data_IF_448459869642
#
_entry.id   IF_448459869642
#
_cell.length_a   1.000
_cell.length_b   1.000
_cell.length_c   1.000
_cell.angle_alpha   90.00
_cell.angle_beta   90.00
_cell.angle_gamma   90.00
#
_symmetry.space_group_name_H-M   'P 1'
#
loop_
_entity.id
_entity.type
_entity.pdbx_description
1 polymer ?
#
# COMPACT_ATOMS: atom_id res chain seq x y z
N UNK A 1 17.76 6.84 -12.29
CA UNK A 1 18.32 6.62 -13.18
C UNK A 1 19.02 7.52 -13.62
N UNK A 2 18.25 8.34 -14.97
CA UNK A 2 18.59 9.18 -15.86
C UNK A 2 19.52 10.28 -14.78
N UNK A 3 19.31 10.63 -13.29
CA UNK A 3 20.22 11.38 -13.23
C UNK A 3 21.61 11.05 -12.58
N UNK A 4 21.58 9.51 -11.75
CA UNK A 4 22.27 8.94 -11.53
C UNK A 4 23.38 8.47 -12.25
N UNK A 5 22.88 7.87 -13.76
CA UNK A 5 23.61 8.04 -14.45
C UNK A 5 24.95 9.33 -15.03
N UNK A 6 24.11 10.40 -14.98
CA UNK A 6 24.70 11.61 -15.64
C UNK A 6 25.73 11.78 -14.16
N UNK A 7 26.03 10.98 -13.38
CA UNK A 7 27.06 11.28 -11.80
C UNK A 7 26.95 12.14 -11.07
N UNK A 8 25.23 12.28 -10.90
CA UNK A 8 25.48 13.00 -9.49
C UNK A 8 25.00 11.92 -8.56
N UNK A 9 25.71 12.31 -7.16
CA UNK A 9 25.33 11.35 -6.25
C UNK A 9 24.47 11.46 -5.13
N UNK A 10 24.33 13.14 -5.13
CA UNK A 10 23.51 13.96 -4.18
C UNK A 10 21.83 13.86 -4.84
N UNK A 11 21.31 12.67 -4.50
CA UNK A 11 20.06 12.23 -4.80
C UNK A 11 19.36 12.26 -4.08
N UNK A 12 17.92 13.01 -3.87
CA UNK A 12 16.60 12.98 -2.41
C UNK A 12 15.29 12.66 -3.53
N UNK A 13 14.62 12.26 -3.08
CA UNK A 13 13.08 11.72 -3.13
C UNK A 13 11.92 13.03 -2.72
N UNK A 14 11.16 14.21 -3.12
CA UNK A 14 10.12 14.21 -2.76
C UNK A 14 8.86 13.57 -3.47
N UNK A 15 8.30 13.21 -2.29
CA UNK A 15 6.75 12.34 -2.92
C UNK A 15 6.00 13.38 -2.57
N UNK A 16 5.26 14.38 -3.54
CA UNK A 16 4.12 15.06 -3.84
C UNK A 16 3.13 14.39 -4.21
N UNK A 17 2.40 13.38 -4.57
CA UNK A 17 1.36 13.17 -4.62
C UNK A 17 1.26 12.93 -6.16
N UNK A 18 0.09 12.33 -6.73
CA UNK A 18 -0.07 11.98 -8.12
C UNK A 18 -1.27 12.84 -8.72
N UNK A 19 -1.52 13.07 -9.75
CA UNK A 19 -2.73 13.50 -10.26
C UNK A 19 -3.54 12.39 -11.01
N UNK A 20 -5.23 12.45 -10.06
CA UNK A 20 -5.65 11.51 -10.28
C UNK A 20 -6.67 12.21 -10.55
N UNK A 21 -7.74 11.68 -11.28
CA UNK A 21 -9.27 12.16 -12.42
C UNK A 21 -10.39 11.97 -10.64
N UNK A 22 -11.14 12.78 -10.18
CA UNK A 22 -12.16 12.26 -9.79
C UNK A 22 -11.88 12.10 -8.04
N UNK A 23 -10.49 12.68 -7.53
CA UNK A 23 -9.82 12.52 -6.01
C UNK A 23 -10.59 13.79 -5.79
N UNK A 24 -12.01 13.67 -4.92
CA UNK A 24 -12.32 14.73 -4.34
C UNK A 24 -12.09 15.26 -2.64
N UNK A 25 -10.84 14.68 -2.23
CA UNK A 25 -10.36 14.92 -0.79
C UNK A 25 -8.85 15.48 -0.64
N UNK A 26 -8.22 15.18 -2.22
CA UNK A 26 -7.03 15.61 -1.93
C UNK A 26 -6.39 16.07 -3.46
N UNK A 27 -5.64 17.51 -3.28
CA UNK A 27 -5.38 18.25 -4.72
C UNK A 27 -4.51 17.26 -5.05
N UNK A 28 -3.69 16.46 -4.93
CA UNK A 28 -2.43 14.99 -5.81
C UNK A 28 -3.58 13.92 -4.45
N UNK A 29 -3.54 12.87 -5.43
CA UNK A 29 -3.55 11.71 -4.29
C UNK A 29 -2.20 11.46 -3.95
N UNK A 30 -2.01 10.92 -2.88
CA UNK A 30 -0.52 9.91 -2.24
C UNK A 30 -0.39 9.25 -2.94
N UNK A 31 -1.32 8.25 -3.03
CA UNK A 31 -0.69 6.94 -3.32
C UNK A 31 0.33 5.84 -2.82
N UNK A 32 -0.10 5.73 -1.44
CA UNK A 32 1.21 5.81 -0.67
C UNK A 32 2.29 4.34 -1.01
N UNK A 33 1.70 3.30 -1.59
CA UNK A 33 2.13 2.00 -1.70
C UNK A 33 3.17 2.17 -3.30
N UNK A 34 2.83 2.92 -3.69
CA UNK A 34 4.32 3.56 -5.17
C UNK A 34 5.06 4.27 -4.32
N UNK A 35 4.90 4.96 -3.38
CA UNK A 35 6.07 5.76 -2.50
C UNK A 35 6.62 4.90 -1.71
N UNK A 36 5.73 3.58 -1.16
CA UNK A 36 6.61 2.62 -0.34
C UNK A 36 7.31 1.52 -0.81
N UNK A 37 7.05 1.39 -2.16
CA UNK A 37 7.99 0.61 -3.42
C UNK A 37 9.15 1.09 -3.87
N UNK A 38 8.95 2.54 -3.73
CA UNK A 38 10.11 3.46 -4.20
C UNK A 38 10.95 3.43 -3.07
N UNK A 39 10.96 3.65 -1.95
CA UNK A 39 11.57 3.33 -0.87
C UNK A 39 12.08 1.74 -1.10
N UNK A 40 11.55 1.12 -1.07
CA UNK A 40 11.83 -0.41 -0.86
C UNK A 40 13.11 -1.07 -1.82
N UNK A 41 12.80 -0.23 -3.01
CA UNK A 41 13.79 -0.29 -4.45
C UNK A 41 15.44 0.79 -4.31
N UNK A 42 14.89 1.72 -3.48
CA UNK A 42 16.12 3.00 -3.62
C UNK A 42 16.13 3.32 -2.05
N UNK A 43 16.60 2.08 -1.29
CA UNK A 43 16.44 2.21 0.15
C UNK A 43 17.43 3.60 0.81
N UNK A 44 18.75 3.90 -0.04
CA UNK A 44 19.87 4.27 -0.10
C UNK A 44 19.47 6.11 0.18
N UNK A 45 18.26 6.32 -0.57
CA UNK A 45 17.67 7.83 -0.79
C UNK A 45 16.83 8.12 -0.03
N UNK A 46 17.44 9.68 0.29
CA UNK A 46 16.56 10.50 1.02
C UNK A 46 15.21 10.63 0.48
N UNK A 47 14.52 10.59 1.41
CA UNK A 47 13.06 10.20 1.02
C UNK A 47 12.04 11.34 1.87
N UNK A 48 11.67 12.98 1.28
CA UNK A 48 10.62 13.57 2.05
C UNK A 48 9.49 13.78 1.08
N UNK A 49 8.36 14.10 2.21
CA UNK A 49 7.19 14.13 1.99
C UNK A 49 6.40 15.69 1.67
N UNK A 50 5.75 15.79 0.72
CA UNK A 50 5.08 17.17 0.64
C UNK A 50 3.91 16.89 0.84
N UNK A 51 3.66 17.23 1.93
CA UNK A 51 2.05 17.42 2.71
C UNK A 51 0.87 18.73 2.00
N UNK A 52 1.70 19.96 1.62
CA UNK A 52 1.47 20.30 1.11
C UNK A 52 0.82 20.86 -0.25
N UNK A 53 1.35 19.99 -1.31
CA UNK A 53 0.67 19.73 -2.61
C UNK A 53 0.25 18.54 -2.33
N UNK A 54 0.10 17.60 -1.50
CA UNK A 54 -0.73 16.97 -1.64
C UNK A 54 -2.13 16.75 -0.89
N UNK A 55 -2.23 17.43 -0.34
CA UNK A 55 -3.25 17.64 0.25
C UNK A 55 -4.18 19.19 -0.64
N UNK A 56 -3.45 20.07 -0.55
CA UNK A 56 -3.80 21.41 -1.26
C UNK A 56 -4.40 22.28 -0.71
N UNK A 57 -4.77 21.72 1.07
CA UNK A 57 -5.55 22.70 1.84
C UNK A 57 -4.99 22.62 3.66
N UNK A 58 -5.25 23.36 4.07
CA UNK A 58 -4.36 23.37 5.54
C UNK A 58 -4.98 22.59 6.58
N UNK A 59 -6.30 22.21 6.40
CA UNK A 59 -6.66 21.19 7.40
C UNK A 59 -6.30 19.55 7.26
N UNK A 60 -5.77 18.74 6.43
CA UNK A 60 -5.09 17.84 5.79
C UNK A 60 -3.67 17.59 6.53
N UNK A 61 -3.12 19.07 6.25
CA UNK A 61 -1.63 18.77 6.22
C UNK A 61 -1.17 18.41 7.50
N UNK A 62 -1.36 18.38 8.75
CA UNK A 62 -0.73 17.10 9.95
C UNK A 62 -1.57 16.05 9.43
N UNK A 63 -2.34 15.38 8.97
CA UNK A 63 -2.63 14.12 8.38
C UNK A 63 -2.00 13.20 8.08
N UNK A 64 -1.61 14.30 6.69
CA UNK A 64 -0.80 13.91 5.13
C UNK A 64 0.93 13.53 6.28
N UNK A 65 1.37 14.54 6.92
CA UNK A 65 2.43 14.51 7.86
C UNK A 65 2.90 13.26 8.23
N UNK A 66 1.75 13.36 9.16
CA UNK A 66 2.05 12.04 10.24
C UNK A 66 1.66 10.91 9.56
N UNK A 67 1.03 10.76 8.57
CA UNK A 67 1.22 9.24 7.68
C UNK A 67 2.70 8.91 7.33
N UNK A 68 3.15 10.48 6.81
CA UNK A 68 4.36 10.12 5.99
C UNK A 68 5.44 9.67 7.11
N UNK A 69 5.33 10.64 8.01
CA UNK A 69 6.30 9.87 9.60
C UNK A 69 6.14 8.67 9.85
N UNK A 70 4.78 8.14 9.53
CA UNK A 70 4.39 6.75 9.84
C UNK A 70 5.34 5.67 9.09
N UNK A 71 5.46 6.16 7.89
CA UNK A 71 5.82 5.38 6.48
C UNK A 71 7.09 5.50 6.37
N UNK A 72 8.18 6.08 7.73
CA UNK A 72 9.30 6.08 8.21
C UNK A 72 10.02 7.59 6.64
N UNK A 73 9.30 8.25 6.28
CA UNK A 73 9.57 9.60 5.54
C UNK A 73 11.05 10.40 5.92
N UNK A 74 12.03 10.67 5.48
CA UNK A 74 13.20 11.43 6.00
C UNK A 74 12.93 12.41 6.82
N UNK A 75 12.35 13.00 5.94
CA UNK A 75 11.51 14.28 6.33
C UNK A 75 10.16 14.83 5.71
N UNK A 76 9.58 16.10 5.99
CA UNK A 76 8.77 16.87 5.66
C UNK A 76 9.08 18.61 4.60
N UNK A 77 8.37 18.59 3.73
CA UNK A 77 8.45 20.00 2.89
C UNK A 77 7.30 20.36 2.93
N UNK A 78 7.05 21.68 3.98
CA UNK A 78 5.42 21.95 3.89
C UNK A 78 5.77 23.76 3.95
N UNK A 79 4.73 24.19 3.35
CA UNK A 79 4.50 25.45 2.96
C UNK A 79 4.28 26.50 4.09
N UNK A 80 4.71 27.77 4.35
CA UNK A 80 4.31 28.55 5.12
C UNK A 80 4.39 29.95 4.66
N UNK A 81 3.15 30.40 5.15
CA UNK A 81 3.14 32.21 4.82
C UNK A 81 2.83 32.81 6.13
N UNK A 82 3.60 34.72 6.17
CA UNK A 82 2.84 35.28 7.27
C UNK A 82 1.63 35.49 7.39
N UNK A 83 1.30 35.29 6.14
CA UNK A 83 -0.23 36.21 5.62
C UNK A 83 -1.00 35.14 4.52
N UNK A 84 -1.42 33.80 4.51
CA UNK A 84 -1.30 33.15 3.55
C UNK A 84 -3.01 33.01 3.28
N UNK A 85 -3.79 33.74 3.77
CA UNK A 85 -4.67 34.23 2.80
C UNK A 85 -4.81 35.04 1.78
N UNK A 86 -3.72 35.90 1.85
CA UNK A 86 -3.43 37.48 1.07
C UNK A 86 -2.18 36.50 -0.03
N UNK A 87 -1.79 35.23 0.34
CA UNK A 87 -0.45 34.95 -0.72
C UNK A 87 -0.66 34.54 -1.93
N UNK A 88 0.12 35.10 -3.17
CA UNK A 88 0.17 35.00 -4.29
C UNK A 88 -0.12 33.96 -5.28
N UNK A 89 0.29 33.08 -4.63
CA UNK A 89 0.12 31.56 -4.89
C UNK A 89 -0.29 30.44 -3.92
N UNK A 90 -0.33 29.53 -3.67
CA UNK A 90 -0.81 28.11 -3.09
C UNK A 90 -1.77 28.99 -1.69
N UNK A 91 -2.40 30.18 -1.31
CA UNK A 91 -2.98 30.59 -0.56
C UNK A 91 -3.30 29.12 0.35
N UNK A 92 -4.04 28.62 -0.17
CA UNK A 92 -4.89 27.59 0.55
C UNK A 92 -4.14 26.42 1.34
N UNK A 93 -2.60 26.04 0.99
CA UNK A 93 -2.40 25.17 1.31
C UNK A 93 -1.37 25.61 2.32
N UNK A 94 -0.35 27.11 2.38
CA UNK A 94 0.21 27.65 3.14
C UNK A 94 -0.33 27.90 4.70
N UNK A 95 0.44 27.81 6.04
CA UNK A 95 -0.12 27.63 6.94
C UNK A 95 0.64 28.93 8.06
N UNK A 96 0.72 29.79 8.56
CA UNK A 96 1.59 30.40 9.18
C UNK A 96 2.54 29.70 10.24
N UNK A 97 3.55 30.85 10.45
CA UNK A 97 4.55 30.15 11.25
C UNK A 97 4.16 29.47 12.68
N UNK A 98 2.84 30.35 13.15
CA UNK A 98 2.69 29.92 14.67
C UNK A 98 2.01 28.74 14.70
N UNK A 99 1.15 28.54 13.13
CA UNK A 99 0.36 27.12 13.08
C UNK A 99 1.29 25.99 12.75
N UNK A 100 2.05 26.12 11.73
CA UNK A 100 3.41 25.28 11.41
C UNK A 100 3.87 24.82 13.22
N UNK A 101 4.61 25.80 14.12
CA UNK A 101 5.00 25.26 14.80
C UNK A 101 4.50 24.40 16.01
N UNK A 102 2.86 25.18 15.97
CA UNK A 102 1.94 23.71 16.70
C UNK A 102 1.89 22.42 16.22
N UNK A 103 1.58 22.40 14.61
CA UNK A 103 1.72 21.34 14.16
C UNK A 103 2.99 20.28 14.40
N UNK A 104 4.04 20.82 14.31
CA UNK A 104 5.38 20.14 14.77
C UNK A 104 5.31 19.60 16.13
N UNK A 105 4.76 20.25 17.35
CA UNK A 105 4.74 19.99 18.33
C UNK A 105 3.52 18.95 18.01
N UNK A 106 2.64 18.55 17.69
CA UNK A 106 2.07 17.40 17.59
C UNK A 106 2.04 16.36 17.01
N UNK A 107 3.52 16.40 16.17
CA UNK A 107 3.51 14.93 14.81
C UNK A 107 4.60 14.32 16.08
N UNK A 108 4.23 12.95 15.54
CA UNK A 108 4.86 11.90 16.49
C UNK A 108 6.17 11.33 15.75
N UNK A 109 7.28 11.97 15.65
CA UNK A 109 8.55 10.83 15.17
C UNK A 109 8.67 9.86 15.96
N UNK A 110 8.81 8.50 15.50
CA UNK A 110 9.00 7.34 16.24
C UNK A 110 10.50 6.94 15.58
N UNK A 111 11.16 6.30 16.26
CA UNK A 111 12.33 6.57 16.47
C UNK A 111 12.85 4.57 15.32
N UNK A 112 13.79 4.80 14.42
CA UNK A 112 14.09 4.11 13.41
C UNK A 112 14.78 3.09 14.10
N UNK A 113 14.38 1.54 13.95
CA UNK A 113 14.96 0.33 14.87
C UNK A 113 15.99 0.28 13.66
N UNK A 114 17.88 1.16 14.43
CA UNK A 114 19.04 1.07 13.95
C UNK A 114 19.20 -0.37 13.86
N UNK A 115 18.81 -0.78 14.67
CA UNK A 115 19.42 -2.37 15.01
C UNK A 115 17.86 -3.33 15.32
N UNK A 116 18.07 -4.87 14.75
CA UNK A 116 17.05 -5.82 15.04
C UNK A 116 17.38 -6.17 16.66
N UNK A 117 16.29 -5.40 17.76
CA UNK A 117 16.36 -5.68 19.04
C UNK A 117 16.41 -7.55 19.36
N UNK A 118 17.52 -8.26 19.79
CA UNK A 118 17.54 -9.76 19.85
C UNK A 118 16.93 -9.95 20.53
N UNK A 119 16.04 -11.11 20.41
CA UNK A 119 15.04 -11.60 21.70
C UNK A 119 14.16 -10.67 22.17
N UNK A 120 13.47 -9.92 21.91
CA UNK A 120 12.11 -9.01 22.12
C UNK A 120 11.10 -9.97 21.80
N UNK A 121 9.88 -10.04 22.04
CA UNK A 121 8.43 -10.43 21.65
C UNK A 121 8.08 -9.89 20.83
N UNK A 122 8.46 -8.98 19.43
CA UNK A 122 8.71 -8.92 18.02
C UNK A 122 9.08 -9.46 17.52
N UNK A 123 10.22 -9.43 17.54
CA UNK A 123 11.14 -11.06 17.08
C UNK A 123 10.31 -12.42 16.73
N UNK A 124 9.94 -12.80 17.81
CA UNK A 124 9.30 -14.32 18.38
C UNK A 124 7.75 -14.06 17.67
N UNK A 125 6.92 -13.03 17.24
CA UNK A 125 5.91 -12.71 16.81
C UNK A 125 5.89 -12.65 15.14
N UNK A 126 7.25 -12.13 14.54
CA UNK A 126 7.92 -12.02 13.32
C UNK A 126 8.31 -13.59 12.88
N UNK A 127 8.65 -14.46 13.37
CA UNK A 127 9.00 -15.97 13.62
C UNK A 127 7.57 -16.54 13.71
N UNK A 128 6.65 -16.45 14.24
CA UNK A 128 5.36 -16.91 14.16
C UNK A 128 4.49 -16.57 12.78
N UNK A 129 4.59 -15.31 12.57
CA UNK A 129 3.77 -14.90 11.15
C UNK A 129 4.66 -15.74 10.29
N UNK A 130 6.00 -15.59 10.24
CA UNK A 130 6.99 -16.39 8.96
C UNK A 130 6.45 -17.75 8.60
N UNK A 131 6.07 -18.19 10.20
CA UNK A 131 5.80 -19.94 9.74
C UNK A 131 4.48 -19.41 9.37
N UNK A 132 3.63 -19.09 9.90
CA UNK A 132 1.88 -18.95 9.29
C UNK A 132 1.85 -18.91 7.97
N UNK A 133 2.80 -18.18 7.17
CA UNK A 133 2.56 -17.53 6.16
C UNK A 133 3.35 -18.91 4.83
N UNK A 134 4.40 -19.22 5.80
CA UNK A 134 4.38 -20.87 5.09
C UNK A 134 3.64 -21.93 4.78
N UNK A 135 2.79 -21.86 5.74
CA UNK A 135 1.75 -22.81 6.05
C UNK A 135 0.45 -22.45 5.13
N UNK A 136 0.64 -21.13 4.98
CA UNK A 136 -0.59 -20.58 4.24
C UNK A 136 0.05 -20.63 2.93
N UNK A 137 0.63 -20.91 2.06
CA UNK A 137 1.76 -20.60 0.72
C UNK A 137 1.19 -21.85 0.70
N UNK A 138 1.89 -23.46 1.12
CA UNK A 138 1.45 -24.47 1.07
C UNK A 138 -0.05 -24.54 0.85
N UNK A 139 -1.03 -23.98 1.26
CA UNK A 139 -2.37 -24.37 1.42
C UNK A 139 -2.88 -23.65 0.41
N UNK A 140 -2.30 -22.91 -0.72
CA UNK A 140 -2.35 -22.40 -1.45
C UNK A 140 -1.94 -22.97 -2.74
N UNK A 141 -0.88 -23.31 -2.52
CA UNK A 141 -0.32 -24.49 -3.68
C UNK A 141 -0.90 -25.87 -3.69
N UNK A 142 -1.54 -26.12 -2.56
CA UNK A 142 -2.43 -27.18 -2.57
C UNK A 142 -3.69 -27.54 -2.80
N UNK A 143 -4.47 -26.02 -3.28
CA UNK A 143 -5.71 -25.78 -3.54
C UNK A 143 -5.35 -25.36 -5.09
N UNK A 144 -4.09 -25.15 -5.92
CA UNK A 144 -4.32 -25.03 -7.04
C UNK A 144 -3.94 -26.03 -7.72
N UNK A 145 -3.21 -27.24 -6.91
CA UNK A 145 -3.11 -28.71 -7.64
C UNK A 145 -5.22 -28.90 -7.80
N UNK A 146 -5.83 -29.22 -6.59
CA UNK A 146 -6.98 -29.15 -6.76
C UNK A 146 -7.77 -28.44 -7.62
N UNK A 147 -7.59 -27.30 -8.43
CA UNK A 147 -7.75 -26.45 -9.45
C UNK A 147 -7.30 -27.17 -10.76
N UNK A 148 -6.22 -27.66 -10.72
CA UNK A 148 -6.23 -28.29 -12.08
C UNK A 148 -6.17 -29.35 -12.27
N UNK A 149 -6.81 -30.05 -11.53
CA UNK A 149 -7.40 -31.19 -11.09
C UNK A 149 -8.84 -31.22 -11.75
N UNK A 150 -9.75 -29.80 -11.64
CA UNK A 150 -10.82 -29.70 -11.66
C UNK A 150 -10.91 -29.24 -13.41
N UNK A 151 -9.55 -28.85 -14.10
CA UNK A 151 -9.34 -28.53 -14.98
C UNK A 151 -8.91 -29.59 -16.15
N UNK A 152 -8.71 -30.79 -15.55
CA UNK A 152 -8.03 -32.37 -16.42
C UNK A 152 -9.83 -32.69 -16.05
N UNK A 153 -10.11 -33.15 -15.29
CA UNK A 153 -11.66 -33.47 -15.49
C UNK A 153 -12.90 -32.39 -16.53
N UNK A 154 -12.82 -31.19 -16.06
CA UNK A 154 -13.62 -30.33 -17.41
C UNK A 154 -13.06 -31.15 -19.02
N UNK A 155 -11.83 -31.17 -19.08
CA UNK A 155 -10.88 -31.36 -20.40
C UNK A 155 -11.76 -32.97 -20.79
N UNK A 156 -11.77 -33.83 -19.78
CA UNK A 156 -12.17 -35.26 -20.45
C UNK A 156 -13.52 -35.35 -21.05
N UNK A 157 -13.86 -34.53 -19.79
CA UNK A 157 -15.59 -34.32 -19.96
C UNK A 157 -16.49 -32.99 -21.21
N UNK A 158 -15.43 -32.34 -21.69
CA UNK A 158 -15.59 -31.51 -22.78
C UNK A 158 -16.51 -30.24 -22.50
N UNK A 159 -16.41 -29.89 -21.02
CA UNK A 159 -17.01 -28.85 -19.64
C UNK A 159 -16.09 -27.45 -20.29
N UNK A 160 -17.20 -26.13 -20.26
CA UNK A 160 -16.27 -24.92 -20.01
C UNK A 160 -15.87 -24.84 -18.63
N UNK A 161 -14.75 -23.86 -18.62
CA UNK A 161 -14.12 -23.44 -17.34
C UNK A 161 -14.81 -22.73 -16.63
N UNK A 162 -15.61 -21.64 -16.53
CA UNK A 162 -15.97 -20.43 -16.27
C UNK A 162 -17.72 -21.15 -15.66
N UNK A 163 -17.95 -20.96 -13.97
CA UNK A 163 -19.20 -20.94 -13.61
C UNK A 163 -19.98 -20.00 -11.98
N UNK A 164 -20.31 -19.01 -13.03
CA UNK A 164 -20.35 -17.41 -12.85
C UNK A 164 -20.99 -17.89 -11.10
N UNK A 165 -21.77 -18.75 -10.94
CA UNK A 165 -22.73 -19.13 -9.82
C UNK A 165 -21.93 -19.72 -8.27
N UNK A 166 -20.83 -20.58 -9.13
CA UNK A 166 -20.33 -21.12 -7.61
C UNK A 166 -19.18 -19.65 -7.30
N UNK A 167 -18.58 -19.08 -8.50
CA UNK A 167 -17.75 -17.67 -7.59
C UNK A 167 -18.56 -17.18 -6.92
N UNK A 168 -19.70 -16.81 -7.04
CA UNK A 168 -20.73 -15.60 -5.91
C UNK A 168 -20.77 -16.74 -4.94
N UNK A 169 -21.03 -17.94 -4.99
CA UNK A 169 -21.41 -18.73 -3.21
C UNK A 169 -19.73 -18.78 -2.86
N UNK A 170 -18.95 -18.89 -2.84
CA UNK A 170 -17.71 -19.03 -2.79
C UNK A 170 -17.02 -17.16 -2.39
N UNK A 171 -17.17 -16.67 -2.79
CA UNK A 171 -16.69 -15.14 -2.88
C UNK A 171 -17.86 -14.40 -1.87
N UNK A 172 -19.27 -14.77 -1.49
CA UNK A 172 -19.97 -14.45 -0.25
C UNK A 172 -19.57 -15.03 0.77
N UNK A 173 -19.49 -16.51 1.12
CA UNK A 173 -18.90 -17.44 1.90
C UNK A 173 -18.00 -16.94 2.73
N UNK A 174 -16.64 -16.16 1.53
CA UNK A 174 -15.97 -15.95 1.90
C UNK A 174 -15.36 -14.68 2.77
N UNK A 175 -16.08 -13.58 2.46
CA UNK A 175 -16.50 -12.74 2.84
C UNK A 175 -17.63 -13.02 4.19
N UNK A 176 -18.37 -13.30 4.55
CA UNK A 176 -19.18 -13.31 5.59
C UNK A 176 -17.68 -14.55 6.99
N UNK A 177 -17.41 -15.08 6.25
CA UNK A 177 -16.40 -15.67 7.05
C UNK A 177 -15.35 -15.04 7.47
N UNK A 178 -14.58 -14.53 6.60
CA UNK A 178 -13.66 -13.28 6.56
C UNK A 178 -14.11 -12.22 7.87
N UNK A 179 -14.95 -11.44 7.60
CA UNK A 179 -15.30 -10.44 8.64
C UNK A 179 -15.75 -10.84 10.01
N UNK A 180 -16.05 -12.18 10.37
CA UNK A 180 -16.31 -12.73 11.71
C UNK A 180 -15.08 -12.72 12.21
N UNK A 181 -13.56 -13.33 11.57
CA UNK A 181 -12.97 -13.22 12.04
C UNK A 181 -11.91 -12.30 11.83
N UNK A 182 -12.08 -10.93 11.89
CA UNK A 182 -11.92 -9.43 11.96
C UNK A 182 -11.14 -9.16 10.41
N UNK A 183 -11.32 -9.59 9.23
CA UNK A 183 -10.48 -9.34 8.61
C UNK A 183 -11.57 -8.01 7.60
N UNK A 184 -10.42 -7.15 7.10
CA UNK A 184 -11.63 -5.73 6.61
C UNK A 184 -12.10 -6.75 5.32
N UNK A 185 -13.33 -5.83 4.64
CA UNK A 185 -13.78 -6.53 3.51
C UNK A 185 -13.02 -6.21 1.93
N UNK A 186 -12.02 -4.77 1.85
CA UNK A 186 -11.57 -4.59 1.51
C UNK A 186 -10.74 -5.37 1.26
N UNK A 187 -9.53 -6.10 1.69
CA UNK A 187 -8.33 -7.00 2.16
C UNK A 187 -9.07 -8.17 1.45
N UNK A 188 -10.61 -9.04 1.91
CA UNK A 188 -10.85 -9.89 1.23
C UNK A 188 -11.60 -10.05 0.17
N UNK A 189 -12.06 -8.75 -0.64
CA UNK A 189 -12.46 -9.13 -2.02
C UNK A 189 -10.76 -8.65 -2.60
N UNK A 190 -9.95 -8.27 -2.72
CA UNK A 190 -8.79 -8.44 -3.49
C UNK A 190 -8.27 -9.45 -3.37
N UNK A 191 -8.00 -10.11 -2.06
CA UNK A 191 -7.56 -11.46 -1.87
C UNK A 191 -8.69 -12.86 -2.39
N UNK A 192 -9.22 -12.84 -2.47
CA UNK A 192 -10.67 -13.40 -3.00
C UNK A 192 -10.73 -13.62 -4.69
N UNK A 193 -10.33 -12.45 -5.20
CA UNK A 193 -10.50 -12.15 -6.70
C UNK A 193 -8.74 -12.90 -7.08
N UNK A 194 -7.79 -12.70 -6.59
CA UNK A 194 -6.42 -13.24 -6.90
C UNK A 194 -6.51 -14.62 -6.82
N UNK A 195 -7.01 -14.90 -5.95
CA UNK A 195 -7.06 -16.66 -5.50
C UNK A 195 -7.87 -17.19 -6.50
N UNK A 196 -9.32 -16.45 -7.14
CA UNK A 196 -10.04 -16.83 -8.19
C UNK A 196 -9.57 -16.99 -9.73
N UNK A 197 -8.44 -15.67 -9.41
CA UNK A 197 -8.04 -15.82 -10.86
C UNK A 197 -6.94 -17.07 -11.10
N UNK A 198 -5.99 -16.78 -9.95
CA UNK A 198 -4.96 -17.88 -9.79
C UNK A 198 -5.49 -19.71 -10.21
N UNK A 199 -6.58 -19.77 -9.84
CA UNK A 199 -7.26 -20.84 -9.88
C UNK A 199 -7.79 -21.18 -11.41
N UNK A 200 -7.93 -19.97 -12.01
CA UNK A 200 -8.05 -20.16 -13.57
C UNK A 200 -7.22 -20.42 -14.32
N UNK A 201 -6.27 -19.80 -13.91
CA UNK A 201 -5.00 -19.88 -15.04
C UNK A 201 -4.48 -21.60 -14.73
N UNK A 202 -4.43 -22.25 -14.08
CA UNK A 202 -3.89 -23.71 -13.53
C UNK A 202 -5.20 -24.18 -14.32
N UNK A 203 -6.27 -24.11 -14.65
CA UNK A 203 -7.14 -24.60 -15.00
C UNK A 203 -6.89 -24.29 -16.78
N UNK A 204 -6.61 -22.92 -17.23
CA UNK A 204 -6.27 -22.96 -18.44
C UNK A 204 -5.23 -23.59 -18.85
N UNK A 205 -4.32 -23.24 -18.00
CA UNK A 205 -2.68 -24.18 -18.31
C UNK A 205 -2.83 -25.88 -19.22
N UNK A 206 -3.53 -26.60 -18.04
CA UNK A 206 -3.91 -28.12 -18.28
C UNK A 206 -5.26 -27.97 -19.63
N UNK A 207 -6.01 -27.22 -19.57
CA UNK A 207 -6.75 -27.06 -20.84
C UNK A 207 -6.31 -27.43 -22.19
N UNK A 208 -5.45 -26.58 -22.18
CA UNK A 208 -4.46 -25.91 -23.19
C UNK A 208 -3.78 -26.28 -23.60
N UNK A 209 -3.05 -27.56 -22.80
CA UNK A 209 -1.88 -28.90 -23.22
C UNK A 209 -2.92 -30.12 -23.98
#
# INVERSE_FOLDING_TARGET
ERIGNAGVENIGLIHRGFSTYGNAEYRNAPIWHLAIEMKRRYSQLKMICDPSHIAGRRDLLKQVSQKAIDLDFDGLMIEAHRDPDNAWSDAKQQITSEALKKMLGELVWRKREETPEQGTPMEAYREVIDQIDDELMQLLAKRMQFAAKIGEYKKENNMTILRAGRWNEVFERGLNLGSKLGLSPEFLKGFLEAMHMESINHQNRVMNT
#
